data_IF_416467646050
#
_entry.id   IF_416467646050
#
_cell.length_a   1.000
_cell.length_b   1.000
_cell.length_c   1.000
_cell.angle_alpha   90.00
_cell.angle_beta   90.00
_cell.angle_gamma   90.00
#
_symmetry.space_group_name_H-M   'P 1'
#
loop_
_entity.id
_entity.type
_entity.pdbx_description
1 polymer ?
#
# COMPACT_ATOMS: atom_id res chain seq x y z
N UNK A 1 -2.23 3.05 28.65
CA UNK A 1 -1.69 4.11 29.44
C UNK A 1 -1.62 5.29 28.34
N UNK A 2 -2.03 5.14 27.23
CA UNK A 2 -2.00 6.48 26.10
C UNK A 2 -2.82 7.10 26.15
N UNK A 3 -4.35 7.34 27.00
CA UNK A 3 -5.63 7.92 26.87
C UNK A 3 -5.25 8.76 27.91
N UNK A 4 -4.70 8.98 29.13
CA UNK A 4 -4.18 9.87 29.63
C UNK A 4 -3.35 10.78 29.67
N UNK A 5 -2.64 9.94 28.86
CA UNK A 5 -0.89 11.14 27.74
C UNK A 5 -1.84 12.02 27.23
N UNK A 6 -2.86 11.68 26.34
CA UNK A 6 -3.91 12.60 25.21
C UNK A 6 -4.54 13.47 26.08
N UNK A 7 -4.97 13.31 27.05
CA UNK A 7 -6.07 13.95 27.93
C UNK A 7 -4.59 15.22 28.45
N UNK A 8 -4.12 14.74 28.91
CA UNK A 8 -2.81 16.12 29.61
C UNK A 8 -2.34 17.00 28.62
N UNK A 9 -2.44 16.67 27.19
CA UNK A 9 -1.69 17.78 26.76
C UNK A 9 -2.95 18.39 25.83
N UNK A 10 -4.32 17.85 25.48
CA UNK A 10 -5.37 18.08 25.18
C UNK A 10 -5.70 19.46 26.66
N UNK A 11 -4.99 19.41 27.61
CA UNK A 11 -5.45 19.87 28.39
C UNK A 11 -4.60 20.99 28.88
N UNK A 12 -3.73 21.00 28.91
CA UNK A 12 -2.38 21.80 28.32
C UNK A 12 -2.43 22.87 27.02
N UNK A 13 -3.38 22.54 25.80
CA UNK A 13 -3.31 22.90 25.01
C UNK A 13 -4.44 23.96 25.46
N UNK A 14 -5.85 23.66 25.73
CA UNK A 14 -6.96 24.32 25.94
C UNK A 14 -6.31 25.40 26.83
N UNK A 15 -5.65 25.01 28.26
CA UNK A 15 -5.32 25.78 29.19
C UNK A 15 -4.01 26.93 28.84
N UNK A 16 -3.44 26.80 27.59
CA UNK A 16 -2.47 27.31 27.24
C UNK A 16 -3.16 28.30 26.49
N UNK A 17 -4.23 28.61 25.53
CA UNK A 17 -4.79 29.03 24.25
C UNK A 17 -5.61 30.14 25.58
N UNK A 18 -5.93 29.97 26.34
CA UNK A 18 -7.03 29.84 27.27
C UNK A 18 -6.06 31.51 28.05
N UNK A 19 -5.29 30.71 28.41
CA UNK A 19 -4.43 31.93 29.19
C UNK A 19 -3.34 32.63 28.46
N UNK A 20 -3.17 32.36 27.09
CA UNK A 20 -2.72 33.57 26.30
C UNK A 20 -3.76 34.27 26.17
N UNK A 21 -4.86 34.07 25.54
CA UNK A 21 -6.20 35.19 25.51
C UNK A 21 -6.47 36.02 26.09
N UNK A 22 -6.24 35.67 27.72
CA UNK A 22 -6.89 36.26 29.02
C UNK A 22 -5.45 37.13 29.06
N UNK A 23 -4.05 36.77 29.04
CA UNK A 23 -3.09 37.85 28.82
C UNK A 23 -3.40 38.95 27.92
N UNK A 24 -3.43 38.33 26.89
CA UNK A 24 -3.97 39.42 25.70
C UNK A 24 -4.83 40.54 25.77
N UNK A 25 -5.93 39.80 26.37
CA UNK A 25 -7.15 41.52 26.62
C UNK A 25 -7.16 42.07 27.73
N UNK A 26 -6.50 41.35 28.97
CA UNK A 26 -6.43 41.59 29.91
C UNK A 26 -5.88 43.26 30.97
N UNK A 27 -6.45 44.07 30.54
CA UNK A 27 -6.18 45.59 31.07
C UNK A 27 -4.73 45.36 32.14
N UNK A 28 -4.79 44.06 33.28
CA UNK A 28 -4.00 44.64 34.38
C UNK A 28 -2.53 44.33 34.22
N UNK A 29 -2.62 43.14 33.21
CA UNK A 29 -1.49 42.56 32.53
C UNK A 29 -0.07 42.88 31.27
N UNK A 30 -0.87 44.47 31.34
CA UNK A 30 -0.24 45.24 29.59
C UNK A 30 -1.30 44.63 28.73
N UNK A 31 -2.25 44.49 28.47
CA UNK A 31 -3.45 43.73 27.42
C UNK A 31 -3.90 44.75 26.57
N UNK A 32 -3.95 44.29 25.24
CA UNK A 32 -4.03 45.21 24.37
C UNK A 32 -5.52 45.57 24.37
N UNK A 33 -6.43 47.20 24.10
CA UNK A 33 -7.62 47.46 23.91
C UNK A 33 -8.45 47.12 22.61
N UNK A 34 -9.26 46.58 22.78
CA UNK A 34 -10.22 46.10 21.15
C UNK A 34 -10.63 47.97 20.86
N UNK A 35 -11.07 48.39 21.51
CA UNK A 35 -11.42 49.82 21.02
C UNK A 35 -10.46 51.06 22.12
N UNK A 36 -9.98 52.01 21.29
CA UNK A 36 -8.97 52.92 21.78
C UNK A 36 -8.07 52.58 22.00
N UNK A 37 -7.17 51.75 21.37
CA UNK A 37 -5.78 51.51 21.43
C UNK A 37 -4.93 52.13 20.21
N UNK A 38 -3.89 51.46 19.78
CA UNK A 38 -3.22 51.76 18.69
C UNK A 38 -3.71 50.89 17.71
N UNK A 39 -3.62 51.07 16.05
CA UNK A 39 -4.31 50.17 14.93
C UNK A 39 -3.07 48.95 15.43
N UNK A 40 -2.03 49.00 15.56
CA UNK A 40 -1.40 47.80 15.70
C UNK A 40 -1.76 46.86 16.72
N UNK A 41 -2.24 47.69 18.31
CA UNK A 41 -2.68 47.21 19.28
C UNK A 41 -3.92 45.99 19.03
N UNK A 42 -5.07 46.57 18.16
CA UNK A 42 -5.91 46.34 17.94
C UNK A 42 -5.85 45.32 16.79
N UNK A 43 -5.43 45.08 15.90
CA UNK A 43 -4.82 43.98 14.98
C UNK A 43 -4.48 42.84 15.70
N UNK A 44 -3.49 43.28 16.29
CA UNK A 44 -2.51 42.23 17.19
C UNK A 44 -3.78 41.02 18.25
N UNK A 45 -4.60 41.69 18.93
CA UNK A 45 -5.79 41.25 19.45
C UNK A 45 -6.54 40.22 18.17
N UNK A 46 -6.91 40.93 17.69
CA UNK A 46 -7.98 40.50 16.27
C UNK A 46 -7.34 38.99 15.82
N UNK A 47 -6.29 39.44 15.81
CA UNK A 47 -5.06 38.26 14.76
C UNK A 47 -5.25 37.10 15.86
N UNK A 48 -4.79 37.45 17.10
CA UNK A 48 -4.77 36.34 17.94
C UNK A 48 -6.18 35.26 18.38
N UNK A 49 -7.31 36.74 18.56
CA UNK A 49 -8.72 35.43 18.99
C UNK A 49 -8.87 35.05 17.57
N UNK A 50 -9.02 35.26 16.53
CA UNK A 50 -9.10 34.61 15.28
C UNK A 50 -8.47 33.10 15.29
N UNK A 51 -6.67 33.33 15.50
CA UNK A 51 -6.13 32.32 15.33
C UNK A 51 -6.03 31.06 16.53
N UNK A 52 -6.65 32.07 17.50
CA UNK A 52 -7.18 30.84 18.71
C UNK A 52 -7.72 29.63 18.05
N UNK A 53 -9.04 29.65 17.82
CA UNK A 53 -9.47 28.29 17.31
C UNK A 53 -9.07 27.93 16.30
N UNK A 54 -7.97 28.04 15.29
CA UNK A 54 -7.33 27.40 14.45
C UNK A 54 -6.55 26.68 15.15
N UNK A 55 -5.93 27.23 16.04
CA UNK A 55 -4.73 26.47 16.86
C UNK A 55 -5.56 25.10 17.72
N UNK A 56 -6.76 25.42 18.42
CA UNK A 56 -7.28 24.29 19.17
C UNK A 56 -7.95 23.42 18.27
N UNK A 57 -8.07 23.82 17.01
CA UNK A 57 -8.79 22.83 16.12
C UNK A 57 -7.82 21.96 15.61
N UNK A 58 -6.77 22.57 14.79
CA UNK A 58 -5.86 22.30 14.87
C UNK A 58 -4.22 21.01 15.41
N UNK A 59 -4.49 22.04 16.48
CA UNK A 59 -3.43 21.04 17.69
C UNK A 59 -4.61 20.05 18.50
N UNK A 60 -5.69 20.06 18.68
CA UNK A 60 -6.42 19.01 19.30
C UNK A 60 -6.64 17.89 18.23
N UNK A 61 -6.97 17.92 16.93
CA UNK A 61 -6.88 17.18 15.66
C UNK A 61 -5.29 16.24 15.83
N UNK A 62 -4.29 16.73 15.82
CA UNK A 62 -2.78 16.64 16.10
C UNK A 62 -2.97 15.12 17.26
N UNK A 63 -3.40 15.95 18.60
CA UNK A 63 -3.24 15.02 19.59
C UNK A 63 -4.15 13.80 19.22
N UNK A 64 -5.47 14.10 19.11
CA UNK A 64 -6.45 12.49 18.75
C UNK A 64 -5.74 11.67 18.20
N UNK A 65 -5.54 12.35 16.86
CA UNK A 65 -5.11 11.19 15.83
C UNK A 65 -4.25 11.32 15.16
N UNK A 66 -3.19 12.09 15.54
CA UNK A 66 -1.48 11.97 14.92
C UNK A 66 -0.99 10.64 15.24
N UNK A 67 -1.42 9.85 16.28
CA UNK A 67 -1.32 8.18 16.73
C UNK A 67 -1.32 7.33 15.11
N UNK A 68 -0.69 8.12 14.10
CA UNK A 68 -0.53 6.80 12.91
C UNK A 68 -0.23 5.45 13.09
N UNK A 69 -0.66 4.60 13.67
CA UNK A 69 0.43 3.20 13.81
C UNK A 69 1.35 3.24 12.43
N UNK A 70 2.22 2.99 12.67
CA UNK A 70 3.31 2.68 11.22
C UNK A 70 3.14 1.19 11.07
N UNK A 71 2.22 1.09 9.95
CA UNK A 71 1.95 -0.17 9.73
C UNK A 71 3.15 -0.87 10.19
N UNK A 72 2.25 -2.55 10.62
CA UNK A 72 2.94 -3.24 11.52
C UNK A 72 4.21 -3.79 10.46
N UNK A 73 5.27 -3.74 10.38
CA UNK A 73 6.95 -4.15 9.80
C UNK A 73 6.11 -5.45 9.54
N UNK A 74 6.28 -5.82 7.84
CA UNK A 74 5.98 -6.93 7.41
C UNK A 74 6.73 -7.85 7.95
N UNK A 75 6.01 -9.03 8.72
CA UNK A 75 7.05 -10.16 8.84
C UNK A 75 7.26 -10.41 7.55
N UNK A 76 9.05 -11.22 7.61
CA UNK A 76 9.25 -11.60 6.14
C UNK A 76 8.48 -12.92 5.73
N UNK A 77 7.13 -12.43 5.04
CA UNK A 77 6.35 -12.89 4.44
C UNK A 77 7.12 -13.19 3.37
N UNK A 78 7.80 -14.35 2.89
CA UNK A 78 8.53 -15.02 2.08
C UNK A 78 7.31 -15.48 1.13
N UNK A 79 6.96 -16.28 1.77
CA UNK A 79 5.96 -17.68 2.03
C UNK A 79 4.57 -17.62 0.86
N UNK A 80 4.36 -18.35 -0.54
CA UNK A 80 3.31 -18.25 -0.39
C UNK A 80 1.73 -18.84 0.80
N UNK A 81 2.05 -19.74 1.47
CA UNK A 81 1.23 -19.77 2.48
C UNK A 81 0.65 -18.86 3.37
N UNK A 82 2.27 -18.02 3.56
CA UNK A 82 1.69 -16.78 4.63
C UNK A 82 1.15 -15.75 4.36
N UNK A 83 1.35 -15.34 3.32
CA UNK A 83 0.42 -14.54 2.14
C UNK A 83 -1.03 -14.54 2.13
N UNK A 84 -1.24 -16.43 1.76
CA UNK A 84 -2.95 -17.02 2.24
C UNK A 84 -3.51 -16.63 3.53
N UNK A 85 -2.24 -16.78 4.50
CA UNK A 85 -2.73 -16.93 6.02
C UNK A 85 -3.35 -15.61 6.10
N UNK A 86 -2.52 -14.26 5.49
CA UNK A 86 -2.63 -12.86 5.87
C UNK A 86 -4.11 -12.63 5.42
N UNK A 87 -4.55 -12.86 3.54
CA UNK A 87 -5.76 -12.59 3.17
C UNK A 87 -6.91 -13.30 3.75
N UNK A 88 -6.84 -14.57 4.49
CA UNK A 88 -7.87 -15.27 4.80
C UNK A 88 -8.25 -14.50 6.13
N UNK A 89 -7.23 -13.76 7.21
CA UNK A 89 -7.73 -12.89 8.03
C UNK A 89 -8.52 -11.82 8.21
N UNK A 90 -8.26 -10.70 7.13
CA UNK A 90 -8.83 -9.85 6.71
C UNK A 90 -10.22 -9.92 5.85
N UNK A 91 -10.44 -11.15 5.52
CA UNK A 91 -11.91 -11.57 4.64
C UNK A 91 -12.62 -11.70 6.04
N UNK A 92 -12.36 -11.24 7.40
CA UNK A 92 -13.16 -11.27 8.70
C UNK A 92 -13.61 -10.13 8.62
N UNK A 93 -13.11 -8.92 7.75
CA UNK A 93 -13.54 -7.41 8.17
C UNK A 93 -14.40 -7.51 6.69
N UNK A 94 -15.02 -6.88 7.12
CA UNK A 94 -16.35 -6.27 6.04
C UNK A 94 -15.23 -5.00 4.98
N UNK A 95 -15.23 -4.44 5.05
CA UNK A 95 -14.47 -3.17 4.27
C UNK A 95 -12.96 -3.70 3.36
N UNK A 96 -12.80 -4.88 3.52
CA UNK A 96 -11.33 -5.56 3.25
C UNK A 96 -11.96 -6.90 2.41
N UNK A 97 -12.93 -7.09 2.56
CA UNK A 97 -13.54 -8.90 2.10
C UNK A 97 -13.46 -8.84 1.01
N UNK A 98 -13.64 -8.02 -0.13
CA UNK A 98 -13.30 -7.91 -1.66
C UNK A 98 -11.91 -7.87 -2.19
N UNK A 99 -11.02 -6.80 -1.53
CA UNK A 99 -10.19 -6.67 -2.09
C UNK A 99 -9.00 -8.17 -1.43
N UNK A 100 -8.89 -8.74 -0.35
CA UNK A 100 -9.06 -10.34 0.19
C UNK A 100 -9.79 -11.53 -0.72
N UNK A 101 -10.45 -10.92 -0.65
CA UNK A 101 -11.23 -13.06 -1.62
C UNK A 101 -10.66 -12.33 -3.13
N UNK A 102 -10.26 -11.23 -3.67
CA UNK A 102 -9.57 -10.92 -5.50
C UNK A 102 -8.62 -11.54 -4.68
N UNK A 103 -7.45 -11.20 -4.26
CA UNK A 103 -6.13 -11.31 -3.51
C UNK A 103 -5.57 -13.14 -3.56
N UNK A 104 -6.65 -13.61 -2.50
CA UNK A 104 -7.05 -15.33 -2.73
C UNK A 104 -6.85 -16.04 -4.03
N UNK A 105 -8.01 -15.74 -4.51
CA UNK A 105 -8.91 -16.19 -5.83
C UNK A 105 -7.03 -15.76 -7.09
N UNK A 106 -6.56 -15.03 -7.09
CA UNK A 106 -5.09 -14.75 -8.12
C UNK A 106 -4.21 -15.45 -7.06
N UNK A 107 -4.04 -15.74 -6.09
CA UNK A 107 -2.78 -16.81 -5.43
C UNK A 107 -2.79 -17.83 -5.70
N UNK A 108 -4.27 -18.50 -4.95
CA UNK A 108 -4.16 -19.76 -6.00
C UNK A 108 -4.21 -19.86 -7.51
N UNK A 109 -4.44 -19.29 -8.56
CA UNK A 109 -4.32 -19.44 -10.13
C UNK A 109 -3.38 -19.33 -10.19
N UNK A 110 -2.23 -17.98 -9.69
CA UNK A 110 -1.19 -18.18 -9.84
C UNK A 110 -0.08 -19.60 -9.40
N UNK A 111 -0.70 -20.08 -8.23
CA UNK A 111 0.13 -21.60 -7.66
C UNK A 111 0.11 -22.60 -8.67
N UNK A 112 -1.42 -22.32 -9.64
CA UNK A 112 -1.93 -23.97 -10.17
C UNK A 112 -1.51 -23.70 -11.31
N UNK A 113 -1.40 -22.25 -12.00
CA UNK A 113 -0.57 -21.90 -13.48
C UNK A 113 0.61 -22.31 -13.31
N UNK A 114 1.67 -21.79 -12.14
CA UNK A 114 3.25 -22.30 -12.29
C UNK A 114 3.50 -23.68 -12.41
N UNK A 115 3.06 -24.21 -11.31
CA UNK A 115 3.19 -26.00 -11.06
C UNK A 115 2.30 -26.47 -12.62
N UNK A 116 1.51 -26.31 -13.47
CA UNK A 116 1.23 -26.87 -14.53
C UNK A 116 2.02 -26.34 -15.55
N UNK A 117 3.06 -25.29 -16.17
CA UNK A 117 3.40 -24.55 -16.57
C UNK A 117 4.74 -25.54 -16.29
N UNK A 118 5.54 -25.32 -15.06
CA UNK A 118 6.78 -26.52 -14.76
C UNK A 118 6.77 -27.79 -15.27
N UNK A 119 5.93 -27.78 -15.00
CA UNK A 119 5.25 -29.44 -15.05
C UNK A 119 4.92 -30.00 -16.91
N UNK A 120 4.51 -29.02 -17.86
CA UNK A 120 4.40 -29.45 -19.10
C UNK A 120 5.98 -28.97 -20.03
N UNK A 121 6.66 -28.23 -18.84
CA UNK A 121 7.91 -27.85 -19.36
C UNK A 121 9.09 -29.29 -19.00
N UNK A 122 8.92 -29.78 -18.11
CA UNK A 122 9.57 -30.87 -18.00
C UNK A 122 9.06 -32.23 -18.92
N UNK A 123 8.18 -32.30 -18.83
CA UNK A 123 7.36 -32.73 -20.20
C UNK A 123 7.98 -32.98 -21.60
N UNK A 124 8.40 -31.41 -21.88
CA UNK A 124 8.67 -31.20 -23.05
C UNK A 124 10.12 -31.07 -23.65
N UNK A 125 11.01 -30.31 -22.14
CA UNK A 125 12.53 -30.46 -22.62
C UNK A 125 13.31 -30.93 -21.89
N UNK A 126 14.57 -31.35 -22.55
CA UNK A 126 15.02 -31.73 -20.82
C UNK A 126 15.74 -30.36 -19.89
N UNK A 127 16.04 -30.96 -18.71
CA UNK A 127 15.85 -29.48 -17.71
C UNK A 127 17.54 -29.13 -17.86
N UNK A 128 18.66 -29.79 -18.25
CA UNK A 128 19.78 -29.59 -19.58
C UNK A 128 19.67 -28.39 -20.08
N UNK A 129 18.67 -28.59 -20.93
CA UNK A 129 18.88 -27.87 -22.80
C UNK A 129 18.33 -26.16 -22.48
N UNK A 130 18.88 -25.27 -22.43
CA UNK A 130 18.78 -23.73 -22.73
C UNK A 130 17.21 -23.58 -22.79
N UNK A 131 16.57 -23.93 -23.79
CA UNK A 131 15.07 -23.94 -23.99
C UNK A 131 14.21 -23.78 -22.46
N UNK A 132 14.56 -24.71 -21.83
CA UNK A 132 14.06 -25.26 -20.67
C UNK A 132 14.35 -24.43 -19.86
N UNK A 133 15.95 -23.79 -19.48
CA UNK A 133 16.43 -23.31 -18.83
C UNK A 133 15.60 -21.73 -18.66
N UNK A 134 15.67 -20.83 -19.62
CA UNK A 134 14.79 -19.67 -20.54
C UNK A 134 13.65 -19.67 -19.76
N UNK A 135 12.48 -20.75 -20.55
CA UNK A 135 10.85 -20.76 -19.69
C UNK A 135 11.12 -20.73 -18.03
N UNK A 136 11.76 -21.70 -17.79
CA UNK A 136 11.97 -21.94 -16.28
C UNK A 136 12.31 -20.50 -15.67
N UNK A 137 13.54 -19.42 -16.14
CA UNK A 137 13.75 -18.31 -15.57
C UNK A 137 12.71 -17.57 -15.65
N UNK A 138 11.64 -17.25 -16.91
CA UNK A 138 10.41 -16.46 -17.50
C UNK A 138 9.15 -16.68 -16.34
N UNK A 139 8.98 -17.73 -15.85
CA UNK A 139 7.84 -18.16 -15.12
C UNK A 139 8.71 -17.99 -13.21
N UNK A 140 9.62 -18.24 -13.35
CA UNK A 140 9.95 -17.91 -12.07
C UNK A 140 10.09 -16.37 -11.56
N UNK A 141 10.46 -15.04 -12.57
CA UNK A 141 10.55 -13.82 -13.06
C UNK A 141 9.02 -13.62 -12.87
N UNK A 142 7.95 -14.34 -13.57
CA UNK A 142 6.72 -13.48 -13.33
C UNK A 142 6.25 -13.85 -11.94
N UNK A 143 6.13 -15.14 -11.68
CA UNK A 143 5.96 -15.50 -10.39
C UNK A 143 6.45 -14.45 -8.83
N UNK A 144 7.74 -14.15 -9.03
CA UNK A 144 7.98 -13.10 -8.10
C UNK A 144 7.68 -11.62 -8.39
N UNK A 145 7.35 -11.23 -9.92
CA UNK A 145 6.57 -9.88 -9.28
C UNK A 145 5.15 -10.26 -9.30
N UNK A 146 4.57 -11.14 -9.36
CA UNK A 146 3.06 -10.95 -8.73
C UNK A 146 3.02 -10.99 -6.96
N UNK A 147 4.28 -11.94 -6.71
CA UNK A 147 4.63 -11.59 -4.73
C UNK A 147 5.16 -10.74 -4.76
N UNK A 148 5.56 -9.63 -5.36
CA UNK A 148 6.20 -8.31 -5.32
C UNK A 148 5.06 -7.92 -5.20
N UNK A 149 3.92 -7.40 -5.93
CA UNK A 149 2.50 -6.93 -5.98
C UNK A 149 1.49 -7.28 -4.90
N UNK A 150 2.45 -8.46 -4.40
CA UNK A 150 0.72 -9.18 -2.85
C UNK A 150 1.46 -8.78 -1.88
N UNK A 151 2.92 -8.46 -2.07
CA UNK A 151 3.62 -8.11 -0.70
C UNK A 151 2.78 -6.66 -0.52
N UNK A 152 2.89 -5.78 -1.64
CA UNK A 152 2.80 -4.07 -0.99
C UNK A 152 1.05 -4.02 -0.98
N UNK A 153 -0.20 -4.90 -1.98
CA UNK A 153 -1.23 -4.95 -1.66
C UNK A 153 -1.70 -5.65 -0.07
N UNK A 154 -0.80 -6.16 0.75
CA UNK A 154 -0.62 -6.91 1.81
C UNK A 154 -0.52 -5.72 2.80
N UNK A 155 0.72 -4.72 2.59
CA UNK A 155 0.86 -3.50 3.23
C UNK A 155 -0.13 -2.70 3.40
N UNK A 156 -0.70 -2.45 2.30
CA UNK A 156 -1.61 -1.45 1.85
C UNK A 156 -3.05 -1.73 2.73
N UNK A 157 -3.51 -3.28 2.68
CA UNK A 157 -4.85 -3.52 3.38
C UNK A 157 -4.47 -3.87 5.32
N UNK A 158 -2.99 -3.87 5.55
CA UNK A 158 -2.76 -3.25 6.60
C UNK A 158 -2.64 -1.80 7.50
N UNK A 159 -2.54 -0.94 6.51
CA UNK A 159 -2.39 0.24 6.58
C UNK A 159 -3.80 0.81 6.70
N UNK A 160 -4.66 0.09 5.67
CA UNK A 160 -6.33 0.27 5.70
C UNK A 160 -7.03 -0.30 7.38
N UNK A 161 -6.77 -1.18 7.75
CA UNK A 161 -7.13 -1.84 8.86
C UNK A 161 -7.05 -0.93 10.19
N UNK A 162 -5.02 -0.50 10.03
CA UNK A 162 -4.79 0.37 11.34
C UNK A 162 -5.39 1.80 11.17
N UNK A 163 -5.78 2.14 9.83
CA UNK A 163 -6.02 3.50 9.48
C UNK A 163 -7.75 3.99 9.40
N UNK A 164 -8.86 4.10 9.87
CA UNK A 164 -10.11 4.36 9.13
C UNK A 164 -10.05 5.51 8.45
N UNK A 165 -9.31 6.49 8.62
CA UNK A 165 -8.75 7.86 7.45
C UNK A 165 -7.92 7.64 5.95
N UNK A 166 -7.32 6.41 6.23
CA UNK A 166 -6.48 5.64 4.98
C UNK A 166 -7.38 5.95 3.70
N UNK A 167 -7.03 6.79 2.52
CA UNK A 167 -7.85 7.37 1.60
C UNK A 167 -6.64 6.86 0.64
N UNK A 168 -7.37 6.78 -0.79
CA UNK A 168 -6.66 6.03 -1.70
C UNK A 168 -6.48 4.93 -2.19
N UNK A 169 -6.49 3.94 -0.56
CA UNK A 169 -5.99 2.47 -0.63
C UNK A 169 -6.77 1.63 -1.42
N UNK A 170 -7.90 2.24 -2.21
CA UNK A 170 -8.75 1.34 -2.94
C UNK A 170 -8.34 1.46 -4.14
N UNK A 171 -8.04 2.59 -4.55
CA UNK A 171 -7.45 2.90 -5.98
C UNK A 171 -6.45 1.86 -6.01
N UNK A 172 -5.50 2.29 -4.95
CA UNK A 172 -4.43 1.34 -5.06
C UNK A 172 -4.47 0.03 -5.19
N UNK A 173 -5.09 -0.30 -4.33
CA UNK A 173 -5.62 -1.87 -4.25
C UNK A 173 -6.17 -2.42 -5.28
N UNK A 174 -6.58 -1.91 -6.20
CA UNK A 174 -7.47 -1.96 -7.57
C UNK A 174 -6.05 -1.88 -8.68
N UNK A 175 -5.14 -0.96 -8.44
CA UNK A 175 -4.17 -1.09 -9.25
C UNK A 175 -3.12 -2.63 -9.07
N UNK A 176 -2.92 -2.68 -8.24
CA UNK A 176 -2.26 -3.94 -7.43
C UNK A 176 -2.39 -5.60 -8.21
N UNK A 177 -4.01 -5.44 -7.66
CA UNK A 177 -5.04 -6.49 -8.24
C UNK A 177 -5.24 -6.45 -10.01
N UNK A 178 -5.44 -5.16 -10.29
CA UNK A 178 -5.47 -5.22 -12.11
C UNK A 178 -3.87 -5.73 -12.67
N UNK A 179 -3.14 -5.39 -12.33
CA UNK A 179 -1.51 -5.97 -13.04
C UNK A 179 -1.15 -7.06 -12.41
N UNK A 180 -1.94 -7.81 -11.09
CA UNK A 180 -1.80 -9.46 -10.65
C UNK A 180 -2.60 -9.86 -12.13
N UNK A 181 -3.80 -9.87 -12.61
CA UNK A 181 -4.37 -10.27 -13.55
C UNK A 181 -3.87 -10.19 -14.84
N UNK A 182 -3.20 -8.99 -15.38
CA UNK A 182 -2.75 -8.97 -16.34
C UNK A 182 -1.72 -10.18 -16.46
N UNK A 183 -0.71 -10.43 -15.12
CA UNK A 183 0.15 -11.25 -15.21
C UNK A 183 -0.38 -12.57 -15.38
N UNK A 184 -1.60 -12.90 -14.81
CA UNK A 184 -1.97 -14.41 -14.85
C UNK A 184 -2.55 -14.89 -16.32
N UNK A 185 -3.26 -13.80 -16.89
CA UNK A 185 -3.49 -13.59 -18.19
C UNK A 185 -2.81 -13.82 -19.27
N UNK A 186 -1.43 -13.05 -19.12
CA UNK A 186 -0.10 -13.60 -20.02
C UNK A 186 0.88 -14.94 -19.71
N UNK A 187 0.46 -15.52 -18.33
CA UNK A 187 0.68 -17.20 -17.55
C UNK A 187 0.08 -17.80 -18.73
N UNK A 188 -1.47 -17.63 -19.32
CA UNK A 188 -2.26 -18.17 -19.66
C UNK A 188 -2.01 -18.42 -21.30
N UNK A 189 -1.76 -17.47 -21.87
CA UNK A 189 -0.84 -17.26 -23.14
C UNK A 189 -0.04 -17.93 -23.31
N UNK A 190 1.02 -18.03 -22.34
CA UNK A 190 2.66 -18.85 -22.15
C UNK A 190 1.90 -20.29 -21.85
N UNK A 191 1.04 -20.81 -21.24
CA UNK A 191 0.23 -22.06 -21.63
C UNK A 191 0.08 -22.85 -22.53
N UNK A 192 -0.83 -21.59 -23.37
CA UNK A 192 -1.23 -22.02 -24.29
C UNK A 192 -0.50 -22.27 -25.75
N UNK A 193 0.58 -21.27 -25.74
CA UNK A 193 1.61 -21.77 -26.61
C UNK A 193 2.87 -22.83 -26.53
N UNK A 194 2.94 -22.93 -24.73
CA UNK A 194 3.89 -24.28 -24.31
C UNK A 194 3.08 -25.74 -24.72
N UNK A 195 1.78 -25.77 -24.84
CA UNK A 195 1.05 -26.86 -25.10
C UNK A 195 0.72 -26.73 -26.75
N UNK A 196 1.28 -25.79 -27.90
CA UNK A 196 0.84 -25.99 -29.01
C UNK A 196 2.60 -26.35 -29.50
N UNK A 197 3.54 -26.01 -28.90
CA UNK A 197 5.16 -26.44 -29.09
C UNK A 197 5.70 -27.90 -28.69
N UNK A 198 5.82 -28.27 -30.07
CA UNK A 198 6.58 -29.76 -30.90
C UNK A 198 8.09 -29.13 -30.71
N UNK A 199 8.50 -29.47 -29.56
CA UNK A 199 10.11 -29.38 -29.90
C UNK A 199 11.17 -28.41 -30.15
N UNK A 200 9.82 -27.41 -29.84
CA UNK A 200 10.99 -25.84 -30.65
C UNK A 200 12.27 -26.16 -30.53
N UNK A 201 13.20 -24.95 -30.88
CA UNK A 201 14.38 -24.54 -30.96
C UNK A 201 14.57 -23.74 -30.25
N UNK A 202 16.04 -23.46 -29.18
CA UNK A 202 16.13 -22.07 -28.28
C UNK A 202 15.88 -20.89 -28.97
N UNK A 203 16.18 -21.05 -30.27
CA UNK A 203 16.22 -19.50 -31.07
C UNK A 203 14.79 -19.10 -31.28
N UNK A 204 14.31 -19.97 -31.39
CA UNK A 204 12.80 -19.94 -31.80
C UNK A 204 11.56 -19.60 -30.19
N UNK A 205 12.09 -20.35 -29.03
CA UNK A 205 11.66 -19.81 -28.13
C UNK A 205 12.16 -18.25 -28.06
N UNK A 206 13.38 -17.89 -27.81
CA UNK A 206 13.07 -16.02 -27.58
C UNK A 206 11.88 -15.43 -29.12
N UNK A 207 11.83 -15.86 -30.29
CA UNK A 207 11.56 -14.83 -31.03
C UNK A 207 9.25 -15.19 -30.57
N UNK A 208 9.37 -16.08 -29.62
CA UNK A 208 8.08 -16.48 -28.93
C UNK A 208 7.22 -15.25 -28.44
N UNK A 209 5.67 -15.21 -29.54
CA UNK A 209 4.77 -13.60 -28.95
C UNK A 209 4.69 -13.41 -27.27
N UNK A 210 4.65 -14.81 -26.85
CA UNK A 210 4.51 -15.38 -25.12
C UNK A 210 5.98 -14.75 -24.22
N UNK A 211 6.88 -14.91 -24.59
CA UNK A 211 8.48 -14.92 -24.41
C UNK A 211 8.81 -13.47 -24.18
N UNK A 212 8.40 -12.61 -25.34
CA UNK A 212 8.28 -11.56 -25.72
C UNK A 212 7.79 -10.54 -24.35
N UNK A 213 6.34 -11.10 -24.92
CA UNK A 213 5.03 -10.41 -23.72
C UNK A 213 5.65 -10.26 -22.58
N UNK A 214 6.43 -11.45 -22.07
CA UNK A 214 6.73 -11.50 -20.44
C UNK A 214 8.34 -11.13 -20.55
N UNK A 215 9.01 -10.84 -21.88
CA UNK A 215 9.85 -9.87 -21.24
C UNK A 215 9.92 -8.56 -20.89
N UNK A 216 8.92 -8.06 -21.82
CA UNK A 216 8.57 -6.32 -21.68
C UNK A 216 7.89 -6.47 -20.05
N UNK A 217 7.11 -7.26 -19.54
CA UNK A 217 6.44 -7.01 -18.13
C UNK A 217 7.38 -7.23 -17.14
N UNK A 218 8.80 -7.93 -17.60
CA UNK A 218 9.68 -8.20 -16.83
C UNK A 218 10.43 -6.62 -16.97
N UNK A 219 10.51 -6.04 -17.83
CA UNK A 219 11.29 -4.66 -17.97
C UNK A 219 10.84 -3.61 -17.50
N UNK A 220 9.29 -3.72 -17.58
CA UNK A 220 8.78 -2.48 -17.56
C UNK A 220 8.60 -2.48 -16.02
N UNK A 221 8.58 -3.30 -15.32
CA UNK A 221 8.78 -3.42 -13.70
C UNK A 221 10.05 -3.40 -13.18
N UNK A 222 11.27 -3.68 -14.08
CA UNK A 222 12.24 -3.31 -13.37
C UNK A 222 12.95 -2.07 -13.79
N UNK A 223 11.62 -0.89 -14.04
CA UNK A 223 12.02 0.82 -14.35
C UNK A 223 10.90 1.33 -13.38
N UNK A 224 10.40 0.45 -13.04
CA UNK A 224 8.76 0.72 -11.80
C UNK A 224 10.11 0.14 -10.09
N UNK A 225 10.75 1.44 -10.06
CA UNK A 225 10.83 1.28 -8.85
C UNK A 225 10.21 2.09 -7.98
N UNK A 226 9.29 1.60 -6.69
CA UNK A 226 8.94 2.81 -5.66
C UNK A 226 10.00 4.09 -5.52
#
# INVERSE_FOLDING_TARGET
MGEWSKAWRLALLLSGTIGLNVAALSPGLGGARLMGGSSFETAFVVTLLVMSPVVLLTGSHAILFRDAPSAPRLPELRTPEAYWLAFVRFRRNRALRRESDAALSQLERMEKKVNVLLGLLGERFNPTELSYKRFASAIAAVEELFYGHVRELLGLLRLREASAMATGWSADSAGFLGANEEILLKLDGLLAELTRLGGADYRDVLLMPCMKDIDILINQTKYYKP
#
